data_IF_932721948404
#
_entry.id   IF_932721948404
#
_cell.length_a   1.000
_cell.length_b   1.000
_cell.length_c   1.000
_cell.angle_alpha   90.00
_cell.angle_beta   90.00
_cell.angle_gamma   90.00
#
_symmetry.space_group_name_H-M   'P 1'
#
loop_
_entity.id
_entity.type
_entity.pdbx_description
1 polymer ?
#
# COMPACT_ATOMS: atom_id res chain seq x y z
N UNK A 1 10.72 -60.40 32.10
CA UNK A 1 10.35 -58.78 32.53
C UNK A 1 12.03 -58.30 32.27
N UNK A 2 12.09 -57.40 30.86
CA UNK A 2 13.15 -57.21 30.30
C UNK A 2 13.66 -55.99 30.22
N UNK A 3 15.13 -55.86 30.94
CA UNK A 3 16.27 -54.88 31.51
C UNK A 3 16.89 -53.78 30.99
N UNK A 4 15.52 -53.42 30.34
CA UNK A 4 16.24 -52.16 28.79
C UNK A 4 16.08 -50.66 29.11
N UNK A 5 15.02 -50.83 30.12
CA UNK A 5 14.11 -49.07 30.31
C UNK A 5 14.54 -48.53 31.77
N UNK A 6 15.92 -48.67 31.54
CA UNK A 6 16.08 -47.85 33.07
C UNK A 6 17.56 -47.07 32.64
N UNK A 7 17.60 -46.60 31.63
CA UNK A 7 18.66 -45.51 31.12
C UNK A 7 18.44 -43.71 31.38
N UNK A 8 17.26 -43.57 31.47
CA UNK A 8 17.07 -42.13 30.99
C UNK A 8 16.65 -40.95 32.89
N UNK A 9 16.67 -41.65 33.64
CA UNK A 9 16.74 -40.81 34.96
C UNK A 9 17.69 -42.15 36.07
N UNK A 10 19.05 -42.06 35.74
CA UNK A 10 19.58 -42.49 36.68
C UNK A 10 21.20 -43.13 36.63
N UNK A 11 21.79 -41.77 35.87
CA UNK A 11 22.87 -40.93 36.07
C UNK A 11 22.95 -40.38 36.67
N UNK A 12 24.24 -39.95 37.63
CA UNK A 12 24.49 -38.23 38.20
C UNK A 12 24.95 -37.35 37.14
N UNK A 13 24.67 -36.57 37.34
CA UNK A 13 25.10 -35.38 36.07
C UNK A 13 26.29 -34.88 35.87
N UNK A 14 27.11 -35.40 34.80
CA UNK A 14 28.41 -34.93 34.66
C UNK A 14 28.45 -33.38 35.04
N UNK A 15 29.94 -32.99 35.15
CA UNK A 15 30.03 -31.50 34.82
C UNK A 15 30.22 -31.04 33.61
N UNK A 16 30.29 -31.40 32.55
CA UNK A 16 30.13 -32.08 31.20
C UNK A 16 28.58 -31.14 30.60
N UNK A 17 27.93 -32.21 31.59
CA UNK A 17 26.83 -31.89 31.18
C UNK A 17 25.50 -30.60 31.55
N UNK A 18 26.10 -30.75 32.99
CA UNK A 18 26.09 -29.28 33.63
C UNK A 18 26.22 -28.43 32.60
N UNK A 19 27.62 -27.95 32.32
CA UNK A 19 27.87 -26.86 31.40
C UNK A 19 27.20 -26.63 30.35
N UNK A 20 26.86 -28.07 29.36
CA UNK A 20 25.96 -28.12 28.49
C UNK A 20 24.42 -27.35 28.29
N UNK A 21 24.05 -27.70 29.85
CA UNK A 21 22.37 -27.41 29.92
C UNK A 21 22.89 -25.96 30.56
N UNK A 22 23.38 -25.92 31.43
CA UNK A 22 23.52 -24.19 31.55
C UNK A 22 23.73 -23.05 30.24
N UNK A 23 24.76 -23.36 30.24
CA UNK A 23 25.06 -22.46 28.47
C UNK A 23 23.83 -23.00 27.33
N UNK A 24 23.11 -23.88 26.92
CA UNK A 24 21.96 -23.55 26.54
C UNK A 24 20.63 -22.53 27.07
N UNK A 25 20.78 -22.79 28.17
CA UNK A 25 19.35 -22.41 28.72
C UNK A 25 19.78 -21.13 29.22
N UNK A 26 20.75 -20.75 29.79
CA UNK A 26 21.64 -19.10 29.78
C UNK A 26 21.17 -18.15 28.35
N UNK A 27 22.22 -18.65 27.36
CA UNK A 27 21.97 -17.98 26.06
C UNK A 27 20.53 -18.28 25.57
N UNK A 28 19.57 -18.98 25.91
CA UNK A 28 18.26 -19.02 25.48
C UNK A 28 17.28 -17.80 26.34
N UNK A 29 17.65 -17.62 27.29
CA UNK A 29 17.05 -17.08 28.44
C UNK A 29 17.46 -15.51 27.76
N UNK A 30 19.17 -15.08 27.15
CA UNK A 30 19.41 -13.84 27.22
C UNK A 30 18.97 -13.65 26.05
N UNK A 31 18.90 -14.28 25.33
CA UNK A 31 18.19 -13.93 23.77
C UNK A 31 16.79 -13.56 23.52
N UNK A 32 16.13 -14.64 24.43
CA UNK A 32 14.49 -14.39 24.82
C UNK A 32 14.34 -12.52 24.95
N UNK A 33 15.41 -12.57 26.46
CA UNK A 33 15.01 -11.09 26.88
C UNK A 33 15.51 -9.97 25.88
N UNK A 34 16.69 -9.72 25.21
CA UNK A 34 17.43 -8.75 24.24
C UNK A 34 16.24 -8.96 22.72
N UNK A 35 15.83 -9.82 22.46
CA UNK A 35 15.60 -10.22 21.17
C UNK A 35 13.76 -10.56 21.63
N UNK A 36 12.85 -9.66 22.21
CA UNK A 36 11.63 -9.91 22.01
C UNK A 36 10.76 -10.36 20.57
N UNK A 37 11.42 -10.17 19.73
CA UNK A 37 11.13 -10.82 18.43
C UNK A 37 11.57 -11.82 18.15
N UNK A 38 12.26 -12.57 18.96
CA UNK A 38 13.18 -14.14 19.10
C UNK A 38 12.13 -14.90 19.55
N UNK A 39 10.93 -14.33 20.42
CA UNK A 39 10.67 -15.25 21.37
C UNK A 39 8.61 -15.42 20.31
N UNK A 40 8.51 -14.37 19.54
CA UNK A 40 7.26 -14.23 18.63
C UNK A 40 7.55 -14.93 17.57
N UNK A 41 8.81 -15.19 16.64
CA UNK A 41 9.20 -16.00 15.89
C UNK A 41 8.97 -17.77 16.40
N UNK A 42 9.58 -18.09 17.56
CA UNK A 42 9.67 -18.97 17.97
C UNK A 42 8.11 -19.71 18.15
N UNK A 43 7.14 -18.43 19.06
CA UNK A 43 6.40 -19.14 19.63
C UNK A 43 4.70 -19.38 18.42
N UNK A 44 5.13 -18.94 17.26
CA UNK A 44 3.96 -19.22 16.67
C UNK A 44 2.87 -18.06 16.36
N UNK A 45 3.39 -16.76 17.00
CA UNK A 45 2.77 -15.35 17.14
C UNK A 45 3.51 -14.61 16.07
N UNK A 46 4.52 -14.98 15.94
CA UNK A 46 5.53 -14.23 14.55
C UNK A 46 5.01 -14.12 13.34
N UNK A 47 3.58 -14.91 13.25
CA UNK A 47 2.43 -15.01 12.39
C UNK A 47 1.44 -13.34 12.64
N UNK A 48 1.61 -12.88 12.55
CA UNK A 48 0.62 -11.40 12.00
C UNK A 48 -0.62 -12.24 11.69
N UNK A 49 -2.02 -12.39 12.55
CA UNK A 49 -2.62 -12.82 12.43
C UNK A 49 -3.68 -12.09 11.21
N UNK A 50 -3.41 -12.32 10.14
CA UNK A 50 -4.00 -12.03 9.18
C UNK A 50 -5.71 -12.07 9.15
N UNK A 51 -6.47 -11.31 9.85
CA UNK A 51 -7.69 -11.73 10.33
C UNK A 51 -8.46 -11.73 8.44
N UNK A 52 -8.42 -12.75 8.25
CA UNK A 52 -8.74 -13.15 6.68
C UNK A 52 -10.54 -12.26 6.25
N UNK A 53 -11.18 -11.54 7.30
CA UNK A 53 -12.48 -10.74 7.61
C UNK A 53 -12.24 -9.30 7.82
N UNK A 54 -10.65 -8.78 7.56
CA UNK A 54 -10.09 -7.56 7.74
C UNK A 54 -11.23 -7.12 6.35
N UNK A 55 -11.92 -6.47 6.68
CA UNK A 55 -13.10 -5.51 5.47
C UNK A 55 -11.88 -4.31 4.79
N UNK A 56 -11.82 -4.89 3.30
CA UNK A 56 -11.24 -4.30 2.36
C UNK A 56 -12.29 -2.99 2.52
N UNK A 57 -11.82 -1.64 3.00
CA UNK A 57 -12.67 -0.61 2.55
C UNK A 57 -12.88 0.24 1.55
N UNK A 58 -11.61 -0.15 0.99
CA UNK A 58 -11.70 0.62 -0.65
C UNK A 58 -12.29 -0.25 -1.88
N UNK A 59 -13.01 -1.68 -1.33
CA UNK A 59 -13.72 -2.38 -1.99
C UNK A 59 -15.19 -1.80 -1.78
N UNK A 60 -15.51 -1.22 -0.79
CA UNK A 60 -16.92 -0.36 -0.79
C UNK A 60 -17.33 -0.08 -2.45
N UNK A 61 -18.39 0.51 -2.78
CA UNK A 61 -19.22 1.37 -4.30
C UNK A 61 -19.06 2.71 -3.77
N UNK A 62 -19.24 3.02 -2.36
CA UNK A 62 -18.69 4.55 -2.22
C UNK A 62 -17.62 5.02 -1.81
N UNK A 63 -16.28 4.23 -1.78
CA UNK A 63 -14.97 5.19 -1.89
C UNK A 63 -14.51 4.73 -3.54
N UNK A 64 -15.21 4.10 -4.79
CA UNK A 64 -15.51 3.95 -5.57
C UNK A 64 -15.45 4.94 -6.93
N UNK A 65 -14.64 5.54 -7.62
CA UNK A 65 -14.98 6.69 -8.87
C UNK A 65 -14.44 6.45 -9.93
N UNK A 66 -15.39 6.42 -11.40
CA UNK A 66 -14.84 5.78 -12.24
C UNK A 66 -14.27 6.94 -13.20
N UNK A 67 -12.77 6.54 -13.41
CA UNK A 67 -12.46 8.27 -14.59
C UNK A 67 -11.64 7.36 -15.90
N UNK A 68 -10.76 8.19 -16.37
CA UNK A 68 -10.08 7.97 -17.40
C UNK A 68 -8.81 8.64 -17.22
N UNK A 69 -7.68 7.68 -16.93
CA UNK A 69 -6.16 7.72 -17.34
C UNK A 69 -5.59 8.74 -18.86
N UNK A 70 -4.92 10.20 -18.41
CA UNK A 70 -4.47 10.40 -19.18
C UNK A 70 -2.81 10.56 -19.50
N UNK A 71 -2.40 9.78 -18.76
CA UNK A 71 -0.59 9.63 -18.62
C UNK A 71 -0.22 9.00 -20.00
N UNK A 72 -0.66 8.98 -20.90
CA UNK A 72 -0.70 8.60 -22.06
C UNK A 72 -2.00 8.44 -22.81
N UNK A 73 -1.52 8.16 -24.41
CA UNK A 73 -2.48 8.64 -25.52
C UNK A 73 -3.60 7.49 -25.69
N UNK A 74 -3.46 6.21 -25.05
CA UNK A 74 -4.35 4.86 -24.13
C UNK A 74 -5.64 5.59 -23.55
N UNK A 75 -5.90 6.83 -23.07
CA UNK A 75 -7.02 6.82 -22.35
C UNK A 75 -7.88 6.02 -21.47
N UNK A 76 -6.98 4.86 -20.82
CA UNK A 76 -7.46 3.53 -19.97
C UNK A 76 -8.58 4.43 -19.25
N UNK A 77 -9.75 4.04 -19.18
CA UNK A 77 -10.71 3.90 -18.66
C UNK A 77 -10.47 3.21 -16.63
N UNK A 78 -10.10 3.91 -15.55
CA UNK A 78 -9.81 3.20 -14.13
C UNK A 78 -10.86 3.46 -13.28
N UNK A 79 -10.63 3.26 -12.54
CA UNK A 79 -11.09 2.95 -10.69
C UNK A 79 -10.31 4.04 -9.94
N UNK A 80 -10.81 5.34 -9.37
CA UNK A 80 -10.05 5.97 -8.39
C UNK A 80 -10.54 5.20 -6.93
N UNK A 81 -10.11 5.13 -5.76
CA UNK A 81 -10.41 4.60 -4.69
C UNK A 81 -10.05 5.45 -3.65
N UNK A 82 -11.28 6.24 -3.04
CA UNK A 82 -11.15 6.87 -1.99
C UNK A 82 -11.05 6.28 -0.71
N UNK A 83 -10.46 7.01 0.46
CA UNK A 83 -10.86 7.47 1.17
C UNK A 83 -10.51 8.21 2.23
N UNK A 84 -11.51 8.90 3.30
CA UNK A 84 -11.64 9.61 3.76
C UNK A 84 -11.65 11.30 2.81
N UNK A 85 -11.86 10.85 1.97
CA UNK A 85 -12.05 12.11 1.14
C UNK A 85 -10.60 12.37 0.21
N UNK A 86 -9.66 11.69 0.52
CA UNK A 86 -8.14 11.47 0.13
C UNK A 86 -8.06 10.42 -0.86
N UNK A 87 -7.57 10.86 -2.61
CA UNK A 87 -7.80 9.71 -3.51
C UNK A 87 -6.52 9.05 -3.21
N UNK A 88 -6.62 7.65 -2.67
CA UNK A 88 -5.41 6.57 -2.23
C UNK A 88 -5.08 5.58 -3.23
N UNK A 89 -5.66 4.67 -4.06
CA UNK A 89 -5.32 4.00 -5.42
C UNK A 89 -5.69 4.28 -6.48
N UNK A 90 -5.33 4.00 -7.51
CA UNK A 90 -5.69 3.68 -8.63
C UNK A 90 -5.94 2.42 -9.08
N UNK A 91 -6.73 1.86 -10.11
CA UNK A 91 -6.71 0.68 -10.60
C UNK A 91 -7.79 0.61 -11.89
N UNK A 92 -7.53 -0.49 -12.88
CA UNK A 92 -8.43 -0.55 -13.92
C UNK A 92 -9.68 -0.50 -13.71
N UNK A 93 -10.83 0.14 -14.68
CA UNK A 93 -12.20 -0.37 -14.73
C UNK A 93 -12.30 -1.28 -14.95
N UNK A 94 -13.02 -2.83 -14.16
CA UNK A 94 -13.50 -3.89 -14.80
C UNK A 94 -14.46 -3.88 -15.54
N UNK A 95 -15.21 -2.92 -16.30
CA UNK A 95 -16.09 -3.25 -17.26
C UNK A 95 -15.24 -2.71 -18.51
N UNK A 96 -13.91 -2.62 -18.58
CA UNK A 96 -13.68 -1.75 -19.82
C UNK A 96 -12.80 -3.52 -20.54
N UNK A 97 -12.74 -3.86 -21.58
CA UNK A 97 -11.60 -4.86 -22.32
C UNK A 97 -10.57 -3.89 -22.23
N UNK A 98 -10.40 -3.11 -22.11
CA UNK A 98 -8.66 -2.11 -22.24
C UNK A 98 -8.07 -2.68 -20.54
N UNK A 99 -8.94 -2.87 -19.42
CA UNK A 99 -8.16 -2.94 -18.28
C UNK A 99 -8.38 -4.52 -17.92
N UNK A 100 -9.55 -5.36 -18.11
CA UNK A 100 -9.57 -6.74 -18.31
C UNK A 100 -9.87 -7.67 -19.02
N UNK A 101 -9.72 -8.69 -19.76
CA UNK A 101 -10.42 -9.64 -20.33
C UNK A 101 -10.32 -11.09 -19.67
N UNK A 102 -11.52 -11.72 -19.82
CA UNK A 102 -12.82 -11.21 -20.11
C UNK A 102 -13.12 -9.86 -19.31
N UNK A 103 -13.86 -8.43 -19.80
CA UNK A 103 -14.29 -7.48 -18.72
C UNK A 103 -15.81 -8.60 -18.21
N UNK A 104 -16.01 -7.98 -17.53
CA UNK A 104 -17.48 -8.02 -16.46
C UNK A 104 -18.51 -7.52 -17.62
N UNK A 105 -19.46 -7.47 -17.44
CA UNK A 105 -20.94 -7.10 -18.41
C UNK A 105 -21.18 -5.73 -17.78
N UNK A 106 -21.48 -5.09 -18.59
CA UNK A 106 -21.86 -3.92 -18.15
C UNK A 106 -22.87 -2.93 -17.04
N UNK A 107 -23.37 -4.04 -17.18
CA UNK A 107 -25.09 -4.39 -16.06
C UNK A 107 -24.85 -4.98 -14.65
N UNK A 108 -23.62 -5.37 -14.46
CA UNK A 108 -22.88 -6.12 -13.10
C UNK A 108 -23.20 -4.85 -12.02
N UNK A 109 -24.06 -4.93 -10.54
CA UNK A 109 -23.75 -3.92 -9.94
C UNK A 109 -22.75 -3.68 -9.32
N UNK A 110 -22.72 -2.12 -9.18
CA UNK A 110 -21.63 -1.53 -8.71
C UNK A 110 -20.88 -1.92 -7.40
N UNK A 111 -21.45 -2.60 -6.53
CA UNK A 111 -21.03 -2.82 -5.53
C UNK A 111 -20.20 -4.38 -5.67
N UNK A 112 -20.44 -5.26 -6.47
CA UNK A 112 -20.32 -6.28 -7.23
C UNK A 112 -18.25 -5.95 -7.96
N UNK A 113 -18.30 -4.86 -9.05
CA UNK A 113 -17.46 -4.70 -9.54
C UNK A 113 -16.55 -3.67 -8.68
N UNK A 114 -16.78 -3.12 -7.71
CA UNK A 114 -15.66 -2.22 -6.68
C UNK A 114 -14.98 -2.86 -5.98
N UNK A 115 -15.11 -4.71 -6.16
CA UNK A 115 -14.38 -5.69 -5.53
C UNK A 115 -13.05 -6.10 -6.14
N UNK A 116 -13.48 -6.02 -7.97
CA UNK A 116 -12.41 -6.01 -8.96
C UNK A 116 -11.66 -5.02 -9.22
N UNK A 117 -10.24 -5.26 -9.07
CA UNK A 117 -9.41 -4.47 -9.62
C UNK A 117 -9.00 -5.29 -10.71
N UNK A 118 -9.35 -4.23 -11.70
CA UNK A 118 -8.23 -4.57 -13.57
C UNK A 118 -7.15 -3.90 -13.11
N UNK A 119 -6.71 -4.56 -14.49
CA UNK A 119 -5.18 -4.54 -14.87
C UNK A 119 -5.07 -2.59 -15.30
N UNK A 120 -4.25 -2.08 -14.31
CA UNK A 120 -3.60 -0.65 -14.76
C UNK A 120 -2.10 -0.68 -14.71
N UNK A 121 -1.45 0.54 -16.06
CA UNK A 121 0.21 0.28 -16.54
C UNK A 121 1.00 0.97 -14.85
N UNK A 122 2.18 1.27 -14.69
CA UNK A 122 2.75 1.68 -13.40
C UNK A 122 2.49 3.53 -13.48
N UNK A 123 2.20 3.55 -14.88
CA UNK A 123 2.09 5.20 -15.37
C UNK A 123 1.04 5.45 -14.60
N UNK A 124 -0.24 4.94 -14.88
CA UNK A 124 -1.08 5.00 -14.35
C UNK A 124 -1.28 5.60 -13.31
N UNK A 125 -0.76 3.90 -12.59
CA UNK A 125 -1.18 3.79 -11.09
C UNK A 125 0.15 4.95 -10.44
N UNK A 126 0.64 5.18 -10.58
CA UNK A 126 1.41 6.37 -10.18
C UNK A 126 0.84 8.18 -10.75
N UNK A 127 -0.39 8.33 -11.46
CA UNK A 127 -1.09 9.39 -11.38
C UNK A 127 -1.09 10.14 -10.46
N UNK A 128 -1.26 9.47 -8.84
CA UNK A 128 -1.85 9.95 -7.60
C UNK A 128 -0.29 11.13 -7.23
N UNK A 129 0.64 10.51 -7.11
CA UNK A 129 1.76 11.76 -7.23
C UNK A 129 1.65 12.95 -7.72
N UNK A 130 1.42 13.24 -8.75
CA UNK A 130 0.97 14.19 -9.91
C UNK A 130 0.31 15.31 -8.98
N UNK A 131 -1.27 14.09 -8.79
CA UNK A 131 -2.38 14.81 -8.12
C UNK A 131 -1.66 15.61 -6.73
N UNK A 132 -0.89 15.00 -5.68
CA UNK A 132 -0.76 15.50 -4.64
C UNK A 132 0.99 15.88 -4.50
N UNK A 133 1.48 16.42 -5.50
CA UNK A 133 2.97 16.65 -5.72
C UNK A 133 3.08 18.27 -5.34
N UNK A 134 3.66 18.33 -4.08
CA UNK A 134 4.03 19.74 -3.13
C UNK A 134 4.54 20.79 -4.25
N UNK A 135 5.08 20.70 -5.36
CA UNK A 135 5.37 21.47 -6.40
C UNK A 135 3.89 22.14 -7.06
N UNK A 136 2.71 21.60 -7.24
CA UNK A 136 2.11 21.49 -7.83
C UNK A 136 1.32 22.85 -8.12
N UNK A 137 1.50 23.17 -9.63
CA UNK A 137 0.41 24.75 -9.16
C UNK A 137 -0.88 24.78 -8.82
N UNK A 138 -0.79 26.15 -7.66
CA UNK A 138 -2.58 26.23 -6.93
C UNK A 138 -2.62 27.25 -6.92
N UNK A 139 -2.42 28.35 -7.94
CA UNK A 139 -2.56 29.35 -8.17
C UNK A 139 -2.14 30.05 -9.51
N UNK A 140 -2.77 31.09 -9.80
CA UNK A 140 -2.60 31.44 -11.40
C UNK A 140 -1.46 32.07 -10.95
N UNK A 141 0.07 32.72 -12.06
CA UNK A 141 1.12 33.17 -11.94
C UNK A 141 1.31 33.92 -13.39
N UNK A 142 1.91 35.13 -13.14
CA UNK A 142 1.92 35.92 -14.53
C UNK A 142 3.61 36.38 -14.09
N UNK A 143 4.15 36.44 -15.33
CA UNK A 143 5.38 36.33 -15.08
C UNK A 143 5.58 38.00 -15.12
N UNK A 144 6.73 37.94 -14.13
CA UNK A 144 7.08 39.71 -13.32
C UNK A 144 8.74 39.93 -14.26
N UNK A 145 8.43 40.50 -15.69
CA UNK A 145 9.75 40.68 -16.06
C UNK A 145 9.43 39.88 -17.60
N UNK A 146 10.90 40.21 -18.42
CA UNK A 146 10.90 39.63 -19.80
C UNK A 146 11.34 37.67 -19.69
N UNK A 147 10.59 37.24 -21.18
CA UNK A 147 10.14 36.07 -21.05
C UNK A 147 11.89 35.14 -21.10
N UNK A 148 11.91 34.02 -20.01
CA UNK A 148 12.86 33.32 -19.67
C UNK A 148 13.54 34.02 -18.07
N UNK A 149 13.46 35.30 -17.89
CA UNK A 149 13.62 35.63 -16.51
C UNK A 149 13.35 34.65 -15.03
N UNK A 150 12.52 33.83 -15.20
CA UNK A 150 12.18 32.86 -14.20
C UNK A 150 11.65 33.62 -13.16
N UNK A 151 10.93 34.75 -12.90
CA UNK A 151 10.25 35.42 -12.00
C UNK A 151 8.63 35.48 -12.15
N UNK A 152 8.32 35.22 -11.13
CA UNK A 152 6.53 34.89 -11.55
C UNK A 152 5.88 35.24 -10.18
N UNK A 153 4.92 36.65 -9.98
CA UNK A 153 3.95 36.96 -8.97
C UNK A 153 2.39 36.26 -9.24
N UNK A 154 2.11 35.86 -7.77
CA UNK A 154 0.94 35.61 -8.06
C UNK A 154 -0.11 36.40 -8.40
N UNK A 155 -1.80 36.48 -9.22
CA UNK A 155 -2.22 37.26 -9.48
C UNK A 155 -4.03 36.43 -9.21
N UNK A 156 -4.44 37.17 -9.05
CA UNK A 156 -6.89 36.94 -9.18
C UNK A 156 -6.87 36.09 -10.31
N UNK A 157 -7.81 35.24 -10.23
CA UNK A 157 -8.17 34.09 -11.85
C UNK A 157 -8.88 35.14 -12.59
N UNK A 158 -10.06 35.98 -11.96
CA UNK A 158 -10.84 36.71 -12.63
C UNK A 158 -9.96 38.29 -13.39
N UNK A 159 -8.43 38.69 -12.70
CA UNK A 159 -7.47 39.56 -13.44
C UNK A 159 -6.66 38.41 -14.51
N UNK A 160 -6.11 37.39 -14.10
CA UNK A 160 -5.68 36.69 -15.20
C UNK A 160 -6.65 36.50 -16.52
N UNK A 161 -7.67 36.48 -16.74
CA UNK A 161 -9.10 36.01 -17.67
C UNK A 161 -8.94 37.55 -18.62
N UNK A 162 -9.21 38.32 -17.52
CA UNK A 162 -8.94 39.92 -18.24
C UNK A 162 -7.98 40.24 -19.14
N UNK A 163 -6.64 40.20 -18.44
CA UNK A 163 -5.70 40.31 -18.80
C UNK A 163 -5.28 39.57 -20.51
N UNK A 164 -5.53 38.42 -20.33
CA UNK A 164 -5.38 37.14 -21.46
C UNK A 164 -6.32 37.34 -22.81
N UNK A 165 -7.46 38.07 -22.23
CA UNK A 165 -8.20 38.37 -23.12
C UNK A 165 -8.20 39.35 -23.81
N UNK A 166 -7.94 40.46 -22.88
CA UNK A 166 -7.82 42.61 -23.63
C UNK A 166 -6.41 42.83 -23.58
N UNK A 167 -5.35 42.22 -23.04
CA UNK A 167 -4.20 42.07 -23.53
C UNK A 167 -3.69 43.44 -21.87
#
# INVERSE_FOLDING_TARGET
MSEKNRKFLGSSLNRRDFVKTSALLGTGAVAAVQFPWLIDSLGGNGRREIKPTAEYVLARPENTIYTVCLNCHTACSMQAKIKDGVLVKLNGNPYSPMNLLPHIAEDTPLAEAATIDAKLCSKGQSGIQTLYDPYRLRKVLKRDGPRGGGKWQSIDFDQAIDEIVNG
#
